data_IF_768298035781
#
_entry.id   IF_768298035781
#
_cell.length_a   1.000
_cell.length_b   1.000
_cell.length_c   1.000
_cell.angle_alpha   90.00
_cell.angle_beta   90.00
_cell.angle_gamma   90.00
#
_symmetry.space_group_name_H-M   'P 1'
#
loop_
_entity.id
_entity.type
_entity.pdbx_description
1 polymer ?
#
# COMPACT_ATOMS: atom_id res chain seq x y z
N UNK A 1 -32.91 31.93 -0.30
CA UNK A 1 -32.57 33.68 -0.83
C UNK A 1 -30.82 33.28 -0.66
N UNK A 2 -30.22 33.84 -1.40
CA UNK A 2 -28.61 34.26 -1.09
C UNK A 2 -27.43 33.45 -2.62
N UNK A 3 -27.27 34.33 -3.39
CA UNK A 3 -26.37 33.82 -4.50
C UNK A 3 -25.12 34.30 -4.05
N UNK A 4 -24.18 33.35 -3.78
CA UNK A 4 -22.70 33.56 -3.95
C UNK A 4 -22.28 32.72 -5.34
N UNK A 5 -21.93 34.22 -6.67
CA UNK A 5 -21.78 33.45 -8.01
C UNK A 5 -20.20 33.48 -7.92
N UNK A 6 -19.92 32.19 -7.97
CA UNK A 6 -18.25 31.50 -7.79
C UNK A 6 -18.12 30.45 -8.83
N UNK A 7 -17.59 31.46 -10.40
CA UNK A 7 -16.99 31.10 -11.43
C UNK A 7 -15.58 29.86 -11.18
N UNK A 8 -16.39 28.83 -10.73
CA UNK A 8 -15.06 27.48 -10.23
C UNK A 8 -15.45 26.87 -12.32
N UNK A 9 -14.03 26.38 -12.47
CA UNK A 9 -14.39 25.49 -13.31
C UNK A 9 -15.07 24.41 -13.45
N UNK A 10 -15.74 24.05 -14.54
CA UNK A 10 -17.25 23.05 -14.57
C UNK A 10 -16.49 21.86 -14.22
N UNK A 11 -16.41 21.29 -13.07
CA UNK A 11 -16.29 20.19 -12.57
C UNK A 11 -17.27 19.50 -13.36
N UNK A 12 -16.91 17.97 -13.54
CA UNK A 12 -17.35 17.16 -15.07
C UNK A 12 -18.34 16.12 -13.77
N UNK A 13 -17.98 16.10 -12.73
CA UNK A 13 -18.53 15.56 -11.56
C UNK A 13 -18.08 15.84 -10.56
N UNK A 14 -19.15 16.03 -9.54
CA UNK A 14 -19.12 16.01 -8.06
C UNK A 14 -18.81 14.88 -7.33
N UNK A 15 -18.36 15.18 -6.33
CA UNK A 15 -18.27 14.01 -4.84
C UNK A 15 -19.32 13.37 -4.66
N UNK A 16 -20.17 14.05 -4.87
CA UNK A 16 -21.69 13.50 -4.29
C UNK A 16 -22.67 13.07 -5.75
N UNK A 17 -22.19 13.42 -6.67
CA UNK A 17 -22.76 13.42 -8.30
C UNK A 17 -22.46 11.64 -8.46
N UNK A 18 -24.16 10.46 -8.73
CA UNK A 18 -23.50 9.59 -9.20
C UNK A 18 -23.82 9.39 -10.58
N UNK A 19 -22.60 9.28 -11.49
CA UNK A 19 -22.17 8.73 -12.79
C UNK A 19 -23.09 7.72 -13.28
N UNK A 20 -23.50 7.85 -14.57
CA UNK A 20 -24.15 6.65 -15.16
C UNK A 20 -23.23 5.07 -14.85
N UNK A 21 -24.14 4.21 -14.75
CA UNK A 21 -23.19 2.86 -14.51
C UNK A 21 -22.47 2.90 -15.31
N UNK A 22 -22.19 2.63 -16.64
CA UNK A 22 -21.37 2.23 -17.05
C UNK A 22 -20.17 3.19 -17.60
N UNK A 23 -20.59 4.66 -17.46
CA UNK A 23 -19.07 5.44 -16.87
C UNK A 23 -18.55 5.65 -15.85
N UNK A 24 -19.41 5.15 -14.79
CA UNK A 24 -18.69 4.48 -13.22
C UNK A 24 -18.12 3.38 -13.39
N UNK A 25 -18.56 2.40 -14.60
CA UNK A 25 -17.39 0.86 -14.52
C UNK A 25 -16.63 1.34 -15.43
N UNK A 26 -16.18 2.34 -16.02
CA UNK A 26 -15.07 2.75 -17.14
C UNK A 26 -14.28 3.36 -16.35
N UNK A 27 -14.56 4.13 -15.04
CA UNK A 27 -13.65 4.78 -14.41
C UNK A 27 -13.02 4.09 -13.09
N UNK A 28 -13.85 3.41 -12.57
CA UNK A 28 -13.67 2.30 -11.43
C UNK A 28 -12.23 1.03 -12.55
N UNK A 29 -12.64 0.80 -13.45
CA UNK A 29 -11.29 0.15 -14.14
C UNK A 29 -10.27 1.06 -14.40
N UNK A 30 -10.20 2.27 -14.91
CA UNK A 30 -9.37 3.49 -14.92
C UNK A 30 -8.16 3.13 -13.77
N UNK A 31 -8.90 3.72 -12.56
CA UNK A 31 -8.92 3.61 -11.59
C UNK A 31 -7.85 2.69 -11.22
N UNK A 32 -8.34 0.97 -11.37
CA UNK A 32 -7.75 0.09 -10.83
C UNK A 32 -6.46 -0.73 -11.74
N UNK A 33 -6.44 -0.51 -12.78
CA UNK A 33 -5.51 0.11 -13.66
C UNK A 33 -4.33 0.38 -13.93
N UNK A 34 -4.34 1.64 -13.00
CA UNK A 34 -3.45 3.04 -12.88
C UNK A 34 -3.13 2.52 -11.30
N UNK A 35 -3.72 1.85 -10.28
CA UNK A 35 -3.42 1.53 -9.15
C UNK A 35 -2.76 0.15 -9.39
N UNK A 36 -2.40 -0.94 -10.35
CA UNK A 36 -2.12 -2.08 -10.04
C UNK A 36 -0.86 -2.58 -9.92
N UNK A 37 -0.04 -1.17 -10.82
CA UNK A 37 1.71 -1.23 -10.70
C UNK A 37 2.14 -1.35 -9.15
N UNK A 38 1.59 -0.24 -8.58
CA UNK A 38 1.92 0.05 -6.85
C UNK A 38 1.17 -0.91 -6.44
N UNK A 39 0.17 -1.97 -6.69
CA UNK A 39 -0.48 -3.05 -5.60
C UNK A 39 0.75 -4.18 -6.25
N UNK A 40 1.38 -4.08 -6.96
CA UNK A 40 2.44 -5.39 -7.10
C UNK A 40 3.65 -5.50 -6.41
N UNK A 41 3.96 -4.09 -5.91
CA UNK A 41 5.76 -3.86 -5.43
C UNK A 41 5.34 -4.23 -4.43
N UNK A 42 4.41 -3.80 -3.15
CA UNK A 42 4.20 -4.37 -1.66
C UNK A 42 4.60 -6.08 -1.71
N UNK A 43 3.52 -6.81 -2.60
CA UNK A 43 3.85 -8.17 -2.44
C UNK A 43 5.06 -9.09 -2.99
N UNK A 44 5.74 -8.16 -4.11
CA UNK A 44 6.99 -8.41 -4.76
C UNK A 44 8.03 -8.09 -3.62
N UNK A 45 8.32 -7.37 -2.53
CA UNK A 45 8.95 -7.10 -2.08
C UNK A 45 9.38 -7.58 -0.39
N UNK A 46 8.10 -7.90 -0.38
CA UNK A 46 7.57 -8.91 0.65
C UNK A 46 8.29 -10.07 0.62
N UNK A 47 8.00 -10.72 -0.85
CA UNK A 47 8.79 -12.11 -1.19
C UNK A 47 10.23 -12.14 -1.12
N UNK A 48 10.68 -11.24 -1.45
CA UNK A 48 12.03 -11.04 -1.59
C UNK A 48 12.58 -10.85 -0.08
N UNK A 49 12.25 -10.51 1.18
CA UNK A 49 12.36 -9.99 2.33
C UNK A 49 12.47 -11.42 3.26
N UNK A 50 11.19 -12.29 2.49
CA UNK A 50 10.90 -13.30 3.41
C UNK A 50 11.84 -15.03 3.21
N UNK A 51 12.45 -14.79 2.08
CA UNK A 51 13.09 -15.58 1.31
C UNK A 51 12.61 -17.21 1.34
N UNK A 52 12.11 -17.40 0.05
CA UNK A 52 11.43 -18.88 0.39
C UNK A 52 11.94 -20.12 -0.78
N UNK A 53 13.00 -19.54 -1.42
CA UNK A 53 14.11 -20.04 -2.42
C UNK A 53 12.75 -20.68 -3.36
N UNK A 54 12.89 -22.25 -3.85
CA UNK A 54 12.40 -22.44 -5.04
C UNK A 54 10.20 -22.26 -4.54
N UNK A 55 9.99 -22.05 -3.54
CA UNK A 55 8.86 -21.62 -3.17
C UNK A 55 8.12 -19.96 -3.48
N UNK A 56 9.02 -19.00 -3.53
CA UNK A 56 8.63 -17.86 -3.98
C UNK A 56 7.76 -17.38 -5.05
N UNK A 57 7.91 -17.91 -5.90
CA UNK A 57 7.06 -17.83 -7.25
C UNK A 57 5.55 -18.23 -6.86
N UNK A 58 5.09 -19.49 -5.97
CA UNK A 58 3.72 -19.63 -4.97
C UNK A 58 3.18 -18.94 -3.91
N UNK A 59 4.28 -18.26 -3.71
CA UNK A 59 4.21 -17.57 -2.42
C UNK A 59 3.73 -16.06 -2.72
N UNK A 60 4.43 -15.54 -3.86
CA UNK A 60 4.12 -14.43 -4.43
C UNK A 60 2.78 -14.29 -5.09
N UNK A 61 2.66 -15.21 -5.43
CA UNK A 61 1.11 -15.65 -6.15
C UNK A 61 0.04 -15.05 -5.41
N UNK A 62 0.18 -16.07 -3.77
CA UNK A 62 -0.65 -15.65 -3.14
C UNK A 62 -0.89 -14.40 -2.32
N UNK A 63 0.28 -14.05 -2.32
CA UNK A 63 0.46 -12.91 -1.78
C UNK A 63 -0.50 -11.49 -2.54
N UNK A 64 0.00 -11.77 -3.72
CA UNK A 64 -0.64 -10.46 -4.97
C UNK A 64 -2.13 -10.69 -4.91
N UNK A 65 -2.71 -12.07 -4.86
CA UNK A 65 -4.12 -12.88 -4.77
C UNK A 65 -5.05 -11.75 -3.29
N UNK A 66 -4.01 -12.34 -2.16
CA UNK A 66 -4.39 -12.07 -0.96
C UNK A 66 -4.92 -10.12 -0.79
N UNK A 67 -3.75 -9.63 -1.78
CA UNK A 67 -3.54 -8.43 -1.46
C UNK A 67 -4.65 -7.48 -2.22
N UNK A 68 -4.66 -7.97 -3.81
CA UNK A 68 -6.14 -7.40 -4.62
C UNK A 68 -7.71 -7.65 -3.66
N UNK A 69 -7.54 -9.22 -3.08
CA UNK A 69 -8.93 -9.48 -2.33
C UNK A 69 -8.77 -8.47 -1.21
N UNK A 70 -8.06 -8.33 -0.25
CA UNK A 70 -7.73 -7.20 0.76
C UNK A 70 -8.33 -6.01 0.36
N UNK A 71 -7.62 -5.47 -0.78
CA UNK A 71 -7.63 -4.48 -1.07
C UNK A 71 -9.28 -3.76 -1.55
N UNK A 72 -9.58 -4.39 -2.24
CA UNK A 72 -11.27 -4.48 -2.97
C UNK A 72 -12.10 -4.51 -1.65
N UNK A 73 -12.01 -5.44 -0.72
CA UNK A 73 -13.09 -5.50 0.34
C UNK A 73 -12.41 -4.29 1.47
N UNK A 74 -11.58 -3.83 1.92
CA UNK A 74 -11.63 -2.60 2.98
C UNK A 74 -12.36 -1.30 1.56
N UNK A 75 -12.08 -1.38 0.02
CA UNK A 75 -12.27 -0.20 -0.58
C UNK A 75 -14.29 0.14 -0.32
N UNK A 76 -14.39 -1.37 -0.56
CA UNK A 76 -15.73 -1.84 -0.40
C UNK A 76 -16.27 -1.01 1.07
N UNK A 77 -15.82 -1.68 2.08
CA UNK A 77 -15.91 -0.80 3.42
C UNK A 77 -15.82 0.28 3.37
N UNK A 78 -14.82 1.06 3.07
CA UNK A 78 -14.38 2.39 2.89
C UNK A 78 -15.68 3.47 2.65
N UNK A 79 -16.41 2.59 1.38
CA UNK A 79 -17.28 3.64 0.98
C UNK A 79 -18.59 3.23 1.03
N UNK A 80 -18.95 2.22 1.49
CA UNK A 80 -19.86 1.79 2.41
C UNK A 80 -20.01 2.21 3.77
N UNK A 81 -19.08 2.10 4.81
CA UNK A 81 -19.54 2.53 5.73
C UNK A 81 -18.51 3.54 6.29
N UNK A 82 -17.78 3.26 5.69
CA UNK A 82 -16.55 4.61 5.88
C UNK A 82 -17.03 6.00 5.67
N UNK A 83 -15.22 6.81 5.03
CA UNK A 83 -16.45 8.45 5.15
C UNK A 83 -17.25 8.63 3.34
N UNK A 84 -17.11 7.25 3.14
CA UNK A 84 -18.43 7.37 1.71
C UNK A 84 -18.18 8.08 0.88
N UNK A 85 -16.34 8.48 0.71
CA UNK A 85 -15.79 8.52 0.19
C UNK A 85 -14.76 7.97 -1.05
N UNK A 86 -15.09 7.54 -2.75
CA UNK A 86 -14.14 6.74 -3.98
C UNK A 86 -13.05 6.98 -3.50
N UNK A 87 -11.95 5.74 -2.46
CA UNK A 87 -10.74 5.89 -2.55
C UNK A 87 -10.35 4.26 -2.00
N UNK A 88 -9.80 4.20 -3.58
CA UNK A 88 -8.99 2.70 -3.40
C UNK A 88 -8.13 2.75 -2.44
N UNK A 89 -7.96 1.94 -1.48
CA UNK A 89 -7.32 1.42 -0.66
C UNK A 89 -6.29 0.22 -0.91
N UNK A 90 -4.62 0.62 -0.35
CA UNK A 90 -3.90 -0.52 -0.72
C UNK A 90 -2.71 -0.04 0.72
N UNK A 91 -1.68 -1.06 0.47
CA UNK A 91 -0.69 -1.56 1.23
C UNK A 91 0.01 0.46 1.24
N UNK A 92 0.39 0.50 2.27
CA UNK A 92 0.60 1.98 2.79
C UNK A 92 2.01 1.78 2.57
N UNK A 93 2.28 2.83 1.82
CA UNK A 93 4.34 3.08 1.56
C UNK A 93 4.88 3.51 2.73
N UNK A 94 4.38 3.84 3.90
CA UNK A 94 5.12 4.12 4.86
C UNK A 94 5.56 3.11 5.64
N UNK A 95 5.15 1.61 5.57
CA UNK A 95 5.70 0.39 5.77
C UNK A 95 6.94 -0.04 5.00
N UNK A 96 7.40 0.42 4.08
CA UNK A 96 8.23 0.12 2.84
C UNK A 96 9.47 0.10 3.63
N UNK A 97 10.13 1.55 4.53
CA UNK A 97 11.12 1.65 5.00
C UNK A 97 11.53 0.42 6.30
N UNK A 98 10.47 0.54 6.91
CA UNK A 98 10.50 -0.60 8.10
C UNK A 98 11.14 -2.28 7.10
N UNK A 99 10.59 -2.40 6.46
CA UNK A 99 10.26 -3.64 5.02
C UNK A 99 11.87 -4.01 4.80
N UNK A 100 12.32 -2.61 4.24
CA UNK A 100 13.74 -2.50 3.82
C UNK A 100 14.55 -2.68 5.03
N UNK A 101 14.33 -2.17 5.82
CA UNK A 101 15.54 -2.12 7.05
C UNK A 101 15.65 -3.36 7.65
N UNK A 102 14.52 -3.79 7.74
CA UNK A 102 14.32 -5.56 8.38
C UNK A 102 15.05 -6.45 7.38
N UNK A 103 15.37 -6.29 5.65
CA UNK A 103 15.77 -7.18 4.65
C UNK A 103 16.80 -6.67 4.94
N UNK A 104 17.71 -5.55 5.07
CA UNK A 104 19.22 -5.14 5.30
C UNK A 104 19.64 -5.31 6.78
N UNK A 105 18.79 -6.13 7.72
CA UNK A 105 19.18 -6.72 9.41
C UNK A 105 20.07 -8.34 8.85
N UNK A 106 21.40 -8.35 9.68
CA UNK A 106 21.73 -9.44 9.30
C UNK A 106 21.49 -10.47 9.76
N UNK A 107 20.32 -10.41 10.94
CA UNK A 107 19.75 -11.82 10.69
C UNK A 107 18.88 -12.39 9.99
N UNK A 108 18.30 -11.56 9.09
CA UNK A 108 17.62 -11.89 8.22
C UNK A 108 18.10 -11.68 6.67
N UNK A 109 19.69 -11.91 6.46
CA UNK A 109 20.36 -12.21 5.48
C UNK A 109 20.13 -13.46 5.12
N UNK A 110 19.49 -13.38 3.59
CA UNK A 110 18.96 -14.95 2.98
C UNK A 110 20.82 -15.34 2.57
N UNK A 111 20.57 -16.85 3.04
CA UNK A 111 22.35 -17.21 2.70
C UNK A 111 21.35 -18.48 1.45
N UNK A 112 20.42 -18.55 1.21
CA UNK A 112 19.88 -19.56 0.57
C UNK A 112 19.64 -18.48 -1.19
N UNK A 113 19.77 -19.46 -2.43
CA UNK A 113 20.06 -19.31 -3.69
C UNK A 113 18.52 -19.30 -4.41
N UNK A 114 17.92 -19.25 -5.56
CA UNK A 114 16.34 -19.77 -5.67
C UNK A 114 16.33 -20.71 -6.58
N UNK A 115 17.56 -21.87 -6.31
CA UNK A 115 17.56 -23.47 -6.40
C UNK A 115 17.66 -24.00 -4.95
N UNK A 116 17.36 -23.33 -3.84
CA UNK A 116 18.03 -24.31 -2.71
C UNK A 116 16.22 -24.55 -1.94
N UNK A 117 15.98 -25.60 -1.97
CA UNK A 117 14.56 -26.21 -1.07
C UNK A 117 15.07 -25.68 0.85
N UNK A 118 14.28 -24.02 0.77
CA UNK A 118 14.13 -23.42 2.09
C UNK A 118 12.84 -24.21 2.76
N UNK A 119 13.17 -24.68 4.27
CA UNK A 119 12.18 -25.58 4.71
C UNK A 119 11.14 -24.54 4.80
N UNK A 120 9.69 -24.62 4.83
CA UNK A 120 8.84 -23.90 5.00
C UNK A 120 8.80 -23.31 6.53
N UNK A 121 8.95 -23.79 7.54
CA UNK A 121 9.25 -23.33 9.00
C UNK A 121 9.68 -21.98 8.87
N UNK A 122 10.75 -21.47 8.08
CA UNK A 122 11.89 -20.48 7.89
C UNK A 122 11.20 -19.40 7.98
N UNK A 123 10.75 -19.61 6.27
CA UNK A 123 10.33 -18.70 5.57
C UNK A 123 8.62 -18.26 6.21
N UNK A 124 8.18 -18.85 6.71
CA UNK A 124 6.88 -19.02 7.36
C UNK A 124 7.09 -17.90 8.87
N UNK A 125 8.09 -18.32 9.32
CA UNK A 125 8.50 -17.48 10.35
C UNK A 125 8.79 -16.24 10.52
N UNK A 126 9.45 -15.59 9.49
CA UNK A 126 9.77 -14.55 8.95
C UNK A 126 8.33 -13.59 8.77
N UNK A 127 7.68 -14.55 7.51
CA UNK A 127 6.25 -13.82 7.45
C UNK A 127 5.15 -13.71 8.19
N UNK A 128 5.25 -14.52 9.63
CA UNK A 128 5.16 -14.05 11.09
C UNK A 128 4.81 -13.51 11.60
N UNK A 129 6.45 -12.75 11.73
CA UNK A 129 6.87 -11.79 12.02
C UNK A 129 6.79 -10.18 11.64
N UNK A 130 6.92 -9.94 10.14
CA UNK A 130 6.72 -9.44 9.40
C UNK A 130 5.14 -9.15 9.64
N UNK A 131 4.01 -9.48 9.30
CA UNK A 131 2.86 -9.05 9.40
C UNK A 131 2.23 -9.60 11.08
N UNK A 132 2.85 -9.82 12.49
CA UNK A 132 2.55 -9.76 13.69
C UNK A 132 3.12 -8.44 13.60
N UNK A 133 4.21 -8.13 13.47
CA UNK A 133 4.57 -6.26 13.29
C UNK A 133 3.39 -5.51 13.31
N UNK A 134 3.16 -5.43 12.00
CA UNK A 134 2.24 -4.81 11.43
C UNK A 134 1.01 -4.78 12.01
N UNK A 135 0.26 -5.92 12.80
CA UNK A 135 -1.13 -5.80 13.14
C UNK A 135 -0.97 -5.33 14.48
N UNK A 136 0.38 -5.25 15.14
CA UNK A 136 0.59 -4.41 16.30
C UNK A 136 1.09 -2.91 16.12
N UNK A 137 1.24 -2.24 15.12
CA UNK A 137 1.33 -1.18 14.67
C UNK A 137 -0.06 -0.64 14.30
N UNK A 138 -1.35 -1.62 13.61
CA UNK A 138 -2.26 -1.29 13.13
C UNK A 138 -3.41 -1.11 15.19
N UNK A 139 -3.47 -1.96 15.88
CA UNK A 139 -3.74 -1.35 16.80
C UNK A 139 -3.27 -0.47 17.58
N UNK A 140 -1.68 -0.41 17.65
CA UNK A 140 -1.42 0.99 18.51
C UNK A 140 -2.30 2.35 17.23
N UNK A 141 -2.53 2.33 16.24
CA UNK A 141 -2.97 3.31 15.51
C UNK A 141 -4.80 3.49 15.90
N UNK A 142 -4.92 2.59 15.84
CA UNK A 142 -6.30 2.54 16.90
C UNK A 142 -6.26 3.36 18.39
N UNK A 143 -5.66 2.76 18.90
CA UNK A 143 -5.72 3.57 20.24
C UNK A 143 -5.32 4.86 20.17
N UNK A 144 -4.15 5.23 19.25
CA UNK A 144 -3.78 6.70 19.29
C UNK A 144 -5.56 7.34 18.70
N UNK A 145 -5.85 6.57 17.80
CA UNK A 145 -7.18 7.74 16.94
C UNK A 145 -8.15 7.68 18.26
N UNK A 146 -8.34 6.50 19.02
CA UNK A 146 -9.36 6.39 19.74
C UNK A 146 -9.28 7.00 21.30
N UNK A 147 -8.16 7.35 21.25
CA UNK A 147 -7.70 8.30 22.77
C UNK A 147 -7.81 9.76 22.37
N UNK A 148 -7.95 10.28 20.84
CA UNK A 148 -8.38 11.62 20.48
C UNK A 148 -6.67 12.35 20.22
N UNK A 149 -5.66 11.72 20.72
CA UNK A 149 -4.36 12.15 20.71
C UNK A 149 -4.14 12.17 19.08
N UNK A 150 -4.30 11.36 18.50
CA UNK A 150 -4.59 12.16 16.55
C UNK A 150 -5.15 13.48 16.57
N UNK A 151 -6.28 13.81 17.37
CA UNK A 151 -6.63 15.21 16.51
C UNK A 151 -5.73 16.27 17.45
N UNK A 152 -4.57 16.52 18.29
CA UNK A 152 -3.79 16.75 19.10
C UNK A 152 -2.52 17.17 17.93
N UNK A 153 -2.46 15.87 17.72
CA UNK A 153 -1.12 15.67 16.72
C UNK A 153 -1.29 16.74 15.07
N UNK A 154 -2.77 16.48 15.10
CA UNK A 154 -3.10 16.87 13.29
C UNK A 154 -3.02 18.48 13.59
N UNK A 155 -3.15 19.35 14.81
CA UNK A 155 -2.51 20.55 14.61
C UNK A 155 -1.31 20.65 14.60
N UNK A 156 -0.17 19.94 15.03
CA UNK A 156 1.19 20.12 14.62
C UNK A 156 1.62 19.76 13.19
N UNK A 157 0.49 18.42 12.82
CA UNK A 157 1.35 18.08 11.06
C UNK A 157 0.09 18.96 10.05
N UNK A 158 1.14 19.71 10.40
CA UNK A 158 0.69 21.18 8.55
C UNK A 158 1.23 20.71 7.52
N UNK A 159 0.70 21.23 6.44
CA UNK A 159 1.63 21.00 4.88
C UNK A 159 2.82 21.10 5.37
N UNK A 160 3.45 21.92 6.13
CA UNK A 160 4.79 22.29 6.15
C UNK A 160 5.55 21.18 6.57
N UNK A 161 4.92 20.26 7.18
CA UNK A 161 5.57 18.86 7.38
C UNK A 161 5.71 17.61 6.55
N UNK A 162 4.04 17.67 5.65
CA UNK A 162 3.91 16.57 5.40
C UNK A 162 4.45 16.74 4.14
N UNK A 163 4.40 17.60 3.07
CA UNK A 163 5.80 17.82 2.16
C UNK A 163 6.91 17.37 2.12
N UNK A 164 7.46 17.68 2.81
CA UNK A 164 9.28 17.12 3.17
C UNK A 164 9.12 15.35 3.49
N UNK A 165 8.36 15.23 4.37
CA UNK A 165 7.89 13.77 4.75
C UNK A 165 7.46 13.18 3.40
N UNK A 166 6.69 13.28 2.91
CA UNK A 166 6.28 12.42 1.64
C UNK A 166 7.20 12.53 0.27
N UNK A 167 8.06 13.65 -0.14
CA UNK A 167 9.24 13.91 -0.55
C UNK A 167 10.49 12.45 0.26
N UNK A 168 10.70 13.03 0.95
CA UNK A 168 11.37 11.82 1.53
C UNK A 168 11.33 10.28 1.66
N UNK A 169 9.63 9.86 1.88
CA UNK A 169 9.49 8.70 1.41
C UNK A 169 9.24 8.42 -0.13
N UNK A 170 9.53 9.17 -0.81
CA UNK A 170 9.88 8.75 -1.91
C UNK A 170 10.84 8.69 -2.88
N UNK A 171 11.68 9.62 -2.11
CA UNK A 171 13.18 9.21 -2.42
C UNK A 171 13.78 7.79 -2.13
N UNK A 172 12.96 7.84 -0.79
CA UNK A 172 13.67 6.08 -0.24
C UNK A 172 13.60 5.26 -0.79
N UNK A 173 12.46 5.24 -1.76
CA UNK A 173 11.71 3.94 -2.64
C UNK A 173 12.79 4.31 -4.00
N UNK A 174 12.95 5.05 -4.53
CA UNK A 174 14.17 5.19 -5.66
C UNK A 174 14.84 4.41 -6.02
N UNK A 175 15.66 4.29 -5.39
CA UNK A 175 16.90 2.92 -5.55
C UNK A 175 16.49 1.62 -5.58
N UNK A 176 15.53 1.29 -4.97
CA UNK A 176 14.75 -0.47 -5.25
C UNK A 176 13.91 -0.40 -5.91
N UNK A 177 13.45 1.03 -6.91
CA UNK A 177 12.55 0.79 -8.12
C UNK A 177 13.48 1.06 -8.91
N UNK A 178 14.62 1.46 -9.10
CA UNK A 178 15.44 1.23 -9.98
C UNK A 178 16.41 0.18 -10.16
N UNK A 179 16.81 -0.75 -9.23
CA UNK A 179 17.16 -2.21 -9.51
C UNK A 179 15.86 -3.14 -10.03
N UNK A 180 14.61 -2.76 -9.58
CA UNK A 180 13.75 -3.79 -10.15
C UNK A 180 12.99 -3.39 -11.56
N UNK A 181 13.11 -2.24 -11.87
CA UNK A 181 12.68 -1.40 -13.26
C UNK A 181 13.89 -2.26 -14.56
N UNK A 182 14.92 -2.48 -13.67
CA UNK A 182 16.71 -2.70 -14.75
C UNK A 182 15.91 -4.63 -14.87
N UNK A 183 15.23 -5.17 -14.25
CA UNK A 183 14.59 -6.75 -14.14
C UNK A 183 13.38 -6.92 -15.13
N UNK A 184 12.55 -6.05 -14.68
CA UNK A 184 10.74 -6.12 -14.77
C UNK A 184 10.09 -5.26 -14.95
N UNK A 185 10.92 -4.67 -16.08
CA UNK A 185 10.02 -3.17 -16.39
C UNK A 185 8.84 -3.26 -17.01
N UNK A 186 8.40 -4.57 -17.11
CA UNK A 186 6.31 -4.43 -17.92
C UNK A 186 5.25 -4.27 -16.36
N UNK A 187 5.97 -5.01 -15.86
CA UNK A 187 5.58 -5.32 -14.21
C UNK A 187 5.07 -4.12 -13.51
N UNK A 188 6.40 -2.63 -13.35
CA UNK A 188 6.47 -1.82 -12.71
C UNK A 188 5.54 -0.30 -13.48
N UNK A 189 5.16 -0.56 -14.96
CA UNK A 189 4.64 0.65 -15.69
C UNK A 189 2.74 -0.08 -15.12
#
# INVERSE_FOLDING_TARGET
MGAAAENHERLHLRVTDVPNWSAALMFGFQQAMLCLSGLLVYPFIVSEAVCAGDATVQLRVQLIAATFVSCGIATIIQTTFGLRLCVLHGPAMAFLPPLLTYKALRASECPFTELDTVSPEIWHGRLQEISGSLLVACVSFLLIGGTGVAGALAKLIGPMTIVPLMILLTISIVPTIESKLSLHWISLL
#
